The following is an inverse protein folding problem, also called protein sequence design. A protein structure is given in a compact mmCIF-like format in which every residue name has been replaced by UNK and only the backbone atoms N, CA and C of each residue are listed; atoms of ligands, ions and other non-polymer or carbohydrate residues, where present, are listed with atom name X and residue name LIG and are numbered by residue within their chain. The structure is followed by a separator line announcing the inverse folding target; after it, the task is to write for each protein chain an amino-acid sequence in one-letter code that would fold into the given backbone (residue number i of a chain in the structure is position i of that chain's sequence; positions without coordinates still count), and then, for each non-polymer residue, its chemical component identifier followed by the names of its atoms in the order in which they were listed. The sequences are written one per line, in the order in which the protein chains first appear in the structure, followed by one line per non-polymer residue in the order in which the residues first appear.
data_IF_069694032581
#
_entry.id   IF_069694032581
#
_cell.length_a   1.000
_cell.length_b   1.000
_cell.length_c   1.000
_cell.angle_alpha   90.00
_cell.angle_beta   90.00
_cell.angle_gamma   90.00
#
_symmetry.space_group_name_H-M   'P 1'
#
loop_
_entity.id
_entity.type
_entity.pdbx_description
1 polymer ?
#
# COMPACT_ATOMS: atom_id res chain seq x y z
N UNK A 1 -18.70 7.35 21.93
CA UNK A 1 -18.30 6.60 20.91
C UNK A 1 -17.59 7.38 19.78
N UNK A 2 -15.95 7.56 20.23
CA UNK A 2 -15.20 8.30 18.85
C UNK A 2 -15.17 7.83 17.84
N UNK A 3 -15.60 8.80 16.70
CA UNK A 3 -15.44 8.59 15.23
C UNK A 3 -13.78 8.77 15.30
N UNK A 4 -13.14 8.13 15.14
CA UNK A 4 -12.00 7.69 14.94
C UNK A 4 -11.94 8.40 12.77
N UNK A 5 -12.71 9.17 12.89
CA UNK A 5 -12.66 9.61 11.29
C UNK A 5 -11.39 10.48 10.68
N UNK A 6 -10.78 9.87 10.65
CA UNK A 6 -9.42 11.06 10.35
C UNK A 6 -7.96 10.03 9.81
N UNK A 7 -8.44 8.41 9.13
CA UNK A 7 -6.58 8.18 8.78
C UNK A 7 -6.84 9.06 7.40
N UNK A 8 -6.20 9.71 7.29
CA UNK A 8 -5.47 9.86 5.91
C UNK A 8 -4.56 9.09 5.38
N UNK A 9 -5.08 8.56 4.23
CA UNK A 9 -4.32 7.54 3.31
C UNK A 9 -2.96 8.76 2.84
N UNK A 10 -1.81 7.77 2.88
CA UNK A 10 -0.64 8.23 2.14
C UNK A 10 -0.04 6.76 1.06
N UNK A 11 0.00 7.77 -0.09
CA UNK A 11 0.69 7.10 -1.01
C UNK A 11 2.30 7.96 -1.19
N UNK A 12 3.02 6.99 -0.48
CA UNK A 12 4.65 7.69 -0.66
C UNK A 12 5.20 7.08 -1.89
N UNK A 13 5.80 7.69 -2.62
CA UNK A 13 6.92 7.29 -3.67
C UNK A 13 8.53 8.20 -2.65
N UNK A 14 9.18 7.63 -2.45
CA UNK A 14 10.26 7.82 -2.26
C UNK A 14 11.83 6.71 -2.16
N UNK A 15 11.82 6.50 -2.64
CA UNK A 15 13.63 5.96 -2.58
C UNK A 15 14.30 6.67 -3.79
N UNK A 16 15.62 6.96 -3.54
CA UNK A 16 16.19 7.53 -4.63
C UNK A 16 16.10 6.90 -6.29
N UNK A 17 15.75 5.51 -6.36
CA UNK A 17 15.77 4.50 -7.14
C UNK A 17 14.04 4.42 -7.98
N UNK A 18 13.36 5.83 -7.86
CA UNK A 18 12.46 5.30 -8.32
C UNK A 18 11.09 4.44 -7.94
N UNK A 19 11.56 3.53 -7.03
CA UNK A 19 10.77 2.55 -6.17
C UNK A 19 9.05 2.86 -5.40
N UNK A 20 8.28 2.52 -6.01
CA UNK A 20 6.80 2.61 -5.74
C UNK A 20 6.95 1.88 -4.60
N UNK A 21 6.77 2.65 -3.08
CA UNK A 21 6.34 1.76 -1.70
C UNK A 21 5.14 2.69 -1.02
N UNK A 22 4.37 2.11 -0.60
CA UNK A 22 3.42 2.55 0.23
C UNK A 22 3.74 2.94 1.72
N UNK A 23 4.18 4.16 1.63
CA UNK A 23 4.28 5.15 3.47
C UNK A 23 3.03 4.73 4.18
N UNK A 24 2.85 4.45 5.17
CA UNK A 24 1.91 4.38 6.49
C UNK A 24 2.66 5.82 7.23
N UNK A 25 1.89 7.17 7.56
CA UNK A 25 1.90 8.19 8.28
C UNK A 25 1.96 7.36 9.86
N UNK A 26 2.98 7.07 10.37
CA UNK A 26 2.77 6.72 11.22
C UNK A 26 3.18 8.52 12.25
N UNK A 27 2.13 8.47 13.34
CA UNK A 27 2.26 9.34 14.04
C UNK A 27 4.19 9.74 14.21
N UNK A 28 4.55 11.06 14.34
CA UNK A 28 5.83 11.38 14.18
C UNK A 28 6.53 11.90 12.39
N UNK A 29 5.16 12.04 11.27
CA UNK A 29 5.75 12.42 10.29
C UNK A 29 7.13 10.90 9.76
N UNK A 30 6.82 10.53 9.52
CA UNK A 30 7.67 8.82 9.55
C UNK A 30 6.71 7.91 8.80
N UNK A 31 7.30 7.58 7.41
CA UNK A 31 6.61 6.75 6.57
C UNK A 31 7.91 5.62 6.55
N UNK A 32 6.63 4.19 6.65
CA UNK A 32 7.38 2.83 6.51
C UNK A 32 7.28 2.22 5.27
N UNK A 33 8.29 1.54 4.83
CA UNK A 33 8.14 0.99 3.72
C UNK A 33 8.73 -0.31 3.55
N UNK A 34 7.80 -1.54 2.97
CA UNK A 34 8.25 -2.65 2.98
C UNK A 34 9.95 -2.88 1.99
N UNK A 35 10.60 -3.36 2.26
CA UNK A 35 11.34 -3.32 0.89
C UNK A 35 12.60 -4.78 1.71
N UNK A 36 12.40 -6.17 0.58
CA UNK A 36 13.59 -7.03 0.98
C UNK A 36 13.59 -7.35 2.08
N UNK A 37 12.29 -7.68 2.37
CA UNK A 37 11.93 -8.79 3.84
C UNK A 37 11.94 -7.55 5.06
N UNK A 38 12.58 -6.35 4.90
CA UNK A 38 12.89 -4.93 5.82
C UNK A 38 11.96 -3.72 5.70
N UNK A 39 11.49 -3.54 6.92
CA UNK A 39 11.08 -2.26 6.72
C UNK A 39 12.19 -0.91 6.54
N UNK A 40 11.89 -0.19 6.18
CA UNK A 40 12.80 1.33 5.82
C UNK A 40 11.67 2.29 6.16
N UNK A 41 12.24 3.40 6.95
CA UNK A 41 11.46 4.62 7.48
C UNK A 41 12.06 5.67 6.34
N UNK A 42 11.34 6.32 5.52
CA UNK A 42 11.59 7.41 5.53
C UNK A 42 10.48 9.08 5.64
N UNK A 43 11.26 10.31 5.33
CA UNK A 43 11.21 11.35 6.17
C UNK A 43 10.25 12.29 4.85
N UNK A 44 10.47 12.15 3.36
CA UNK A 44 10.16 12.85 2.38
C UNK A 44 8.96 11.90 1.71
N UNK A 45 8.12 12.35 1.85
CA UNK A 45 7.02 11.52 1.26
C UNK A 45 5.65 12.16 0.41
N UNK A 46 5.06 11.96 -0.70
CA UNK A 46 3.70 12.42 -0.83
C UNK A 46 2.42 11.85 -0.35
N UNK A 47 1.32 12.36 -0.77
CA UNK A 47 0.15 12.04 -0.11
C UNK A 47 -1.02 12.19 -1.21
N UNK A 48 -1.95 10.90 -1.06
CA UNK A 48 -3.16 10.75 -2.03
C UNK A 48 -3.95 11.36 -1.49
N UNK A 49 -4.56 12.66 -1.96
CA UNK A 49 -5.71 12.94 -1.48
C UNK A 49 -6.73 12.83 -2.51
N UNK A 50 -7.89 11.63 -2.45
CA UNK A 50 -8.34 11.71 -3.48
C UNK A 50 -9.98 11.19 -3.46
N UNK A 51 -10.98 11.49 -3.99
CA UNK A 51 -12.12 11.01 -2.84
C UNK A 51 -13.12 10.26 -3.80
N UNK A 52 -12.32 9.31 -4.66
CA UNK A 52 -12.93 8.44 -5.71
C UNK A 52 -12.36 7.62 -5.82
N UNK A 53 -12.09 6.56 -4.58
CA UNK A 53 -11.38 5.46 -4.31
C UNK A 53 -12.59 4.50 -3.68
N UNK A 54 -12.33 2.96 -3.79
CA UNK A 54 -12.82 2.17 -3.02
C UNK A 54 -12.10 1.11 -2.86
N UNK A 55 -11.74 0.36 -1.49
CA UNK A 55 -11.14 -0.81 -1.11
C UNK A 55 -11.87 -2.01 -1.69
N UNK A 56 -11.24 -3.06 -2.86
CA UNK A 56 -12.01 -3.91 -3.08
C UNK A 56 -11.41 -5.23 -2.79
N UNK A 57 -12.02 -6.50 -1.96
CA UNK A 57 -11.36 -7.11 -1.39
C UNK A 57 -10.81 -8.16 -1.96
N UNK A 58 -9.90 -9.02 -2.21
CA UNK A 58 -8.96 -9.96 -3.51
C UNK A 58 -8.30 -10.78 -2.53
N UNK A 59 -7.27 -11.75 -3.33
CA UNK A 59 -6.56 -12.59 -3.08
C UNK A 59 -5.43 -12.59 -4.04
N UNK A 60 -4.01 -13.18 -3.90
CA UNK A 60 -3.42 -14.01 -4.73
C UNK A 60 -2.66 -12.96 -5.91
N UNK A 61 -2.25 -11.71 -4.95
CA UNK A 61 -2.14 -10.17 -5.71
C UNK A 61 -2.98 -10.10 -7.12
N UNK A 62 -3.95 -10.14 -6.71
CA UNK A 62 -5.55 -10.04 -7.94
C UNK A 62 -5.12 -8.38 -7.93
N UNK A 63 -5.13 -7.69 -9.20
CA UNK A 63 -5.83 -6.45 -9.09
C UNK A 63 -6.16 -6.10 -10.06
N UNK A 64 -7.63 -6.19 -10.00
CA UNK A 64 -8.53 -6.10 -11.35
C UNK A 64 -9.33 -4.80 -10.42
N UNK A 65 -9.27 -3.52 -12.04
CA UNK A 65 -9.56 -2.25 -11.66
C UNK A 65 -8.91 -1.56 -10.38
N UNK A 66 -7.61 -2.14 -10.07
CA UNK A 66 -6.80 -1.38 -8.99
C UNK A 66 -6.09 -0.29 -9.90
N UNK A 67 -5.42 0.49 -8.90
CA UNK A 67 -4.73 1.99 -9.11
C UNK A 67 -3.17 1.46 -9.10
N UNK A 68 -2.50 1.39 -10.17
CA UNK A 68 -0.97 1.18 -10.36
C UNK A 68 -0.40 2.50 -9.90
N UNK A 69 0.35 2.18 -8.50
CA UNK A 69 0.63 3.08 -8.10
C UNK A 69 2.61 3.39 -8.53
N UNK A 70 2.94 2.52 -9.21
CA UNK A 70 4.18 2.30 -10.03
C UNK A 70 4.91 1.36 -10.55
N UNK A 71 6.04 1.18 -10.31
CA UNK A 71 6.73 -0.21 -11.07
C UNK A 71 8.03 -0.18 -10.44
N UNK A 72 8.28 -1.95 -9.94
CA UNK A 72 9.54 -2.02 -9.35
C UNK A 72 11.10 -1.48 -9.89
N UNK A 73 12.29 -2.02 -9.60
CA UNK A 73 13.30 -2.00 -10.66
C UNK A 73 13.69 -3.11 -12.25
N UNK A 74 12.62 -3.89 -11.81
CA UNK A 74 12.04 -4.67 -13.24
C UNK A 74 11.59 -4.12 -13.70
N UNK A 75 10.65 -3.16 -14.00
CA UNK A 75 9.33 -2.72 -14.73
C UNK A 75 8.23 -3.32 -14.37
N UNK A 76 8.45 -3.94 -13.41
CA UNK A 76 6.80 -4.88 -13.01
C UNK A 76 5.98 -4.21 -11.98
N UNK A 77 4.68 -3.47 -12.60
CA UNK A 77 3.36 -3.28 -12.32
C UNK A 77 3.43 -3.23 -10.53
N UNK A 78 3.28 -2.66 -10.00
CA UNK A 78 2.95 -2.32 -8.28
C UNK A 78 1.84 -1.64 -8.25
N UNK A 79 1.23 -1.78 -7.10
CA UNK A 79 -0.67 -1.63 -6.67
C UNK A 79 -0.65 -1.66 -5.14
N UNK A 80 -1.57 -0.57 -4.92
CA UNK A 80 -1.97 -0.81 -3.18
C UNK A 80 -2.52 -0.84 -2.80
N UNK A 81 -2.11 -1.97 -1.63
CA UNK A 81 -3.35 -3.05 -1.24
C UNK A 81 -3.33 -2.58 0.47
N UNK A 82 -4.22 -3.23 1.42
CA UNK A 82 -4.60 -3.30 3.02
C UNK A 82 -4.83 -4.80 2.90
N UNK A 83 -3.95 -5.12 4.30
CA UNK A 83 -3.90 -6.21 5.11
C UNK A 83 -5.11 -6.19 6.58
N UNK A 84 -5.27 -7.15 6.89
CA UNK A 84 -6.39 -6.91 7.78
C UNK A 84 -5.63 -7.85 9.00
N UNK A 85 -4.70 -6.95 9.95
CA UNK A 85 -3.57 -8.23 10.52
C UNK A 85 -3.65 -7.22 12.21
N UNK A 86 -4.07 -8.37 12.88
CA UNK A 86 -3.81 -8.09 14.81
C UNK A 86 -4.77 -7.08 14.80
N UNK A 87 -6.27 -6.99 14.29
CA UNK A 87 -7.36 -6.29 14.55
C UNK A 87 -7.24 -4.57 13.53
N UNK A 88 -6.15 -4.42 13.10
CA UNK A 88 -6.16 -3.47 12.83
C UNK A 88 -5.83 -3.65 10.96
N UNK A 89 -6.10 -2.52 10.13
CA UNK A 89 -5.94 -2.33 8.38
C UNK A 89 -4.46 -1.42 8.44
N UNK A 90 -3.68 -3.06 7.78
CA UNK A 90 -2.17 -2.48 7.45
C UNK A 90 -2.27 -2.03 6.19
N UNK A 91 -1.62 -0.76 5.38
CA UNK A 91 -1.67 -0.75 3.74
C UNK A 91 -0.21 -1.24 3.76
N UNK A 92 -0.52 -1.71 2.38
CA UNK A 92 1.00 -2.48 1.95
C UNK A 92 0.58 -1.85 0.46
N UNK A 93 1.61 -2.87 -0.42
CA UNK A 93 1.99 -3.08 -1.56
C UNK A 93 1.74 -4.41 -2.10
N UNK A 94 0.68 -4.77 -3.26
CA UNK A 94 0.38 -5.86 -4.24
C UNK A 94 1.79 -6.05 -5.03
N UNK A 95 2.12 -7.06 -5.47
CA UNK A 95 2.95 -7.10 -6.25
C UNK A 95 2.16 -8.23 -6.82
N UNK A 96 1.76 -8.52 -8.49
CA UNK A 96 1.36 -9.69 -9.06
C UNK A 96 1.99 -10.46 -9.58
N UNK A 97 3.36 -10.10 -9.44
CA UNK A 97 4.32 -11.12 -9.82
C UNK A 97 4.67 -12.20 -9.09
N UNK A 98 4.33 -12.06 -7.90
CA UNK A 98 3.93 -12.93 -6.82
C UNK A 98 3.12 -12.93 -6.46
N UNK A 99 2.18 -13.01 -6.59
CA UNK A 99 0.68 -13.10 -5.82
C UNK A 99 0.44 -12.88 -4.51
N UNK A 100 1.04 -12.10 -3.99
CA UNK A 100 1.03 -11.20 -2.97
C UNK A 100 0.80 -9.80 -2.68
N UNK A 101 0.48 -10.09 -1.46
CA UNK A 101 0.83 -7.95 -0.58
C UNK A 101 1.59 -8.64 0.49
N UNK A 102 2.67 -7.51 -0.05
CA UNK A 102 3.79 -7.10 1.41
C UNK A 102 3.38 -5.68 2.13
N UNK A 103 3.40 -6.04 3.51
CA UNK A 103 3.03 -5.02 4.37
C UNK A 103 3.67 -4.82 5.49
N UNK A 104 4.46 -3.83 6.05
CA UNK A 104 5.19 -3.43 7.55
C UNK A 104 4.46 -4.01 8.18
N UNK A 105 5.16 -4.85 9.45
CA UNK A 105 4.28 -5.17 10.89
C UNK A 105 5.62 -5.53 11.60
N UNK A 106 5.75 -4.35 12.83
CA UNK A 106 6.97 -4.84 13.97
C UNK A 106 8.01 -4.57 13.37
N UNK A 107 8.51 -4.09 12.28
CA UNK A 107 9.90 -3.53 11.64
C UNK A 107 10.01 -4.78 10.59
N UNK A 108 9.06 -5.56 10.23
CA UNK A 108 9.67 -6.84 9.27
C UNK A 108 8.36 -6.22 7.92
N UNK A 109 8.59 -6.67 7.13
CA UNK A 109 7.87 -6.94 5.67
C UNK A 109 7.76 -8.36 5.99
N UNK A 110 6.11 -8.07 5.79
CA UNK A 110 5.31 -9.56 5.81
C UNK A 110 4.80 -9.47 4.76
N UNK A 111 4.12 -11.05 4.14
CA UNK A 111 3.58 -11.01 2.95
C UNK A 111 1.81 -11.34 3.26
N UNK A 112 0.61 -11.51 2.80
CA UNK A 112 -0.41 -12.26 2.39
C UNK A 112 -1.20 -12.03 1.00
N UNK A 113 -1.58 -13.51 1.08
CA UNK A 113 -2.51 -13.78 0.12
C UNK A 113 -4.02 -12.87 -0.12
N UNK A 114 -4.48 -13.00 0.95
CA UNK A 114 -5.78 -12.15 1.33
C UNK A 114 -5.41 -10.26 1.29
N UNK A 115 -5.60 -9.92 0.67
CA UNK A 115 -5.70 -8.17 0.59
C UNK A 115 -7.43 -7.41 0.32
N UNK A 116 -7.18 -6.18 0.77
CA UNK A 116 -7.44 -5.10 -0.74
C UNK A 116 -7.28 -4.46 -1.38
N UNK A 117 -7.51 -4.53 -2.96
CA UNK A 117 -6.84 -3.34 -3.54
C UNK A 117 -7.82 -2.35 -3.94
N UNK A 118 -6.77 -0.83 -3.90
CA UNK A 118 -7.51 -0.06 -3.71
C UNK A 118 -7.70 0.50 -6.03
N UNK A 119 -9.02 0.36 -5.73
CA UNK A 119 -10.16 0.62 -7.45
C UNK A 119 -10.14 1.91 -7.35
N UNK A 120 -10.07 2.90 -8.67
CA UNK A 120 -10.48 3.83 -8.55
C UNK A 120 -12.22 3.92 -9.42
N UNK A 121 -13.06 4.66 -9.37
CA UNK A 121 -14.30 4.58 -9.69
C UNK A 121 -14.28 5.12 -11.11
N UNK A 122 -13.17 4.87 -12.29
CA UNK A 122 -13.21 5.46 -13.58
C UNK A 122 -13.51 3.87 -14.08
N UNK A 123 -13.70 2.82 -13.40
CA UNK A 123 -14.18 1.47 -14.00
C UNK A 123 -15.73 1.47 -14.19
N UNK A 124 -16.23 1.99 -14.52
CA UNK A 124 -17.75 2.12 -15.19
C UNK A 124 -17.49 1.88 -16.69
N UNK A 125 -17.09 0.51 -17.22
CA UNK A 125 -17.75 -0.34 -18.71
C UNK A 125 -18.12 -1.65 -18.50
#
# INVERSE_FOLDING_TARGET
MTEMSLFRWVDCCITDDNVPSTALPVEHKIAHLPHNGKTHCVHNYQILCLNHFKWVSDHDGRVQGAVKTGSNKNGVPLFLGRVFHEGSWIVGMINPRYDTCFYPYKGKSLEANKHEALVGHFYEE
#
